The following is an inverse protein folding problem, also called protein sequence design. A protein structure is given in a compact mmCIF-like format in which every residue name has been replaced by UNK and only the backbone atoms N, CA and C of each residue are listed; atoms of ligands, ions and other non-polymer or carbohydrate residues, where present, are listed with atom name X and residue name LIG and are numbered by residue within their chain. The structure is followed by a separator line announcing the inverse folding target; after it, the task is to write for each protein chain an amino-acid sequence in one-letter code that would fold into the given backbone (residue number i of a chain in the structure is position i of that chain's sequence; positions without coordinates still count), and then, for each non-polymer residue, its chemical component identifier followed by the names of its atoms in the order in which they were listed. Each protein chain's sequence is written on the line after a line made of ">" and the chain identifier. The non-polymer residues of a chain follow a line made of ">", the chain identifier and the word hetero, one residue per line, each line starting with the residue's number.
data_IF_378277315927
#
_entry.id   IF_378277315927
#
_cell.length_a   1.000
_cell.length_b   1.000
_cell.length_c   1.000
_cell.angle_alpha   90.00
_cell.angle_beta   90.00
_cell.angle_gamma   90.00
#
_symmetry.space_group_name_H-M   'P 1'
#
loop_
_entity.id
_entity.type
_entity.pdbx_description
1 polymer ?
#
# COMPACT_ATOMS: atom_id res chain seq x y z
N UNK A 1 52.60 -25.01 -8.29
CA UNK A 1 50.98 -24.83 -9.30
C UNK A 1 50.23 -23.21 -8.34
N UNK A 2 50.06 -22.66 -8.98
CA UNK A 2 49.23 -21.80 -8.07
C UNK A 2 47.62 -21.97 -8.89
N UNK A 3 46.74 -22.51 -7.79
CA UNK A 3 45.35 -22.60 -8.30
C UNK A 3 44.59 -21.12 -7.73
N UNK A 4 44.47 -20.58 -9.00
CA UNK A 4 43.54 -19.22 -9.51
C UNK A 4 42.21 -19.49 -8.89
N UNK A 5 41.20 -18.48 -7.63
CA UNK A 5 40.09 -18.60 -7.51
C UNK A 5 39.25 -18.52 -8.92
N UNK A 6 37.91 -18.77 -9.28
CA UNK A 6 37.00 -18.54 -9.98
C UNK A 6 36.79 -17.10 -9.25
N UNK A 7 36.26 -15.94 -10.57
CA UNK A 7 35.90 -14.50 -10.29
C UNK A 7 34.31 -15.15 -10.04
N UNK A 8 33.82 -14.44 -8.76
CA UNK A 8 32.80 -14.05 -8.41
C UNK A 8 31.84 -13.84 -9.32
N UNK A 9 30.63 -14.81 -9.30
CA UNK A 9 29.41 -14.83 -10.27
C UNK A 9 29.05 -13.08 -10.25
N UNK A 10 28.75 -12.18 -11.04
CA UNK A 10 28.18 -11.11 -10.83
C UNK A 10 26.32 -11.21 -10.67
N UNK A 11 26.51 -10.54 -9.60
CA UNK A 11 25.53 -10.12 -8.95
C UNK A 11 24.32 -9.78 -10.26
N UNK A 12 22.91 -10.49 -10.13
CA UNK A 12 22.49 -10.28 -11.12
C UNK A 12 21.52 -8.36 -11.44
N UNK A 13 22.07 -7.83 -12.54
CA UNK A 13 21.68 -6.95 -13.00
C UNK A 13 20.66 -6.11 -12.12
N UNK A 14 20.33 -5.46 -11.60
CA UNK A 14 19.22 -5.03 -11.07
C UNK A 14 18.46 -4.67 -12.37
N UNK A 15 16.74 -5.29 -12.31
CA UNK A 15 15.70 -5.44 -12.51
C UNK A 15 15.68 -3.13 -12.40
N UNK A 16 15.66 -2.94 -14.22
CA UNK A 16 14.99 -1.22 -14.17
C UNK A 16 13.60 -1.55 -13.67
N UNK A 17 13.68 -0.38 -12.67
CA UNK A 17 12.29 0.12 -11.59
C UNK A 17 11.66 -0.08 -12.59
N UNK A 18 11.85 0.77 -13.65
CA UNK A 18 10.50 1.15 -15.05
C UNK A 18 9.59 0.25 -15.27
N UNK A 19 10.61 -1.43 -15.31
CA UNK A 19 10.02 -2.17 -15.96
C UNK A 19 8.82 -2.54 -14.89
N UNK A 20 9.36 -2.68 -13.77
CA UNK A 20 8.45 -3.21 -12.55
C UNK A 20 6.87 -2.52 -11.83
N UNK A 21 7.18 -0.87 -11.90
CA UNK A 21 5.84 -0.38 -12.21
C UNK A 21 5.21 -0.23 -12.84
N UNK A 22 5.43 -0.60 -14.58
CA UNK A 22 4.71 -0.67 -15.41
C UNK A 22 4.37 -2.08 -15.44
N UNK A 23 4.57 -2.65 -15.35
CA UNK A 23 4.03 -4.55 -14.90
C UNK A 23 3.30 -4.02 -13.80
N UNK A 24 3.27 -3.68 -12.56
CA UNK A 24 2.45 -3.79 -11.64
C UNK A 24 1.21 -2.92 -11.77
N UNK A 25 0.89 -2.23 -12.87
CA UNK A 25 -0.07 -1.56 -13.27
C UNK A 25 -1.10 -1.97 -14.03
N UNK A 26 -0.20 -2.80 -14.94
CA UNK A 26 -1.04 -3.49 -16.06
C UNK A 26 -1.80 -4.89 -14.94
N UNK A 27 -1.32 -5.64 -13.87
CA UNK A 27 -1.81 -6.37 -13.04
C UNK A 27 -2.98 -6.02 -12.25
N UNK A 28 -2.52 -5.11 -12.11
CA UNK A 28 -3.92 -4.00 -11.22
C UNK A 28 -5.37 -3.71 -12.24
N UNK A 29 -4.80 -3.29 -13.35
CA UNK A 29 -5.62 -2.99 -14.37
C UNK A 29 -6.49 -4.44 -15.00
N UNK A 30 -5.94 -5.38 -15.20
CA UNK A 30 -6.44 -6.46 -15.60
C UNK A 30 -7.25 -7.32 -14.60
N UNK A 31 -6.62 -7.09 -13.08
CA UNK A 31 -7.66 -7.31 -12.11
C UNK A 31 -9.15 -7.01 -11.93
N UNK A 32 -9.00 -5.22 -11.85
CA UNK A 32 -9.78 -4.69 -11.45
C UNK A 32 -10.94 -4.62 -12.67
N UNK A 33 -12.41 -4.98 -12.52
CA UNK A 33 -13.37 -4.55 -13.75
C UNK A 33 -13.80 -3.22 -14.24
N UNK A 34 -12.82 -2.33 -14.44
CA UNK A 34 -13.43 -0.75 -15.25
C UNK A 34 -12.30 0.11 -13.81
N UNK A 35 -11.60 1.21 -14.37
CA UNK A 35 -11.01 3.09 -14.48
C UNK A 35 -11.91 3.14 -12.85
N UNK A 36 -11.30 4.48 -12.65
CA UNK A 36 -12.03 5.28 -11.79
C UNK A 36 -12.40 5.82 -12.84
N UNK A 37 -13.62 6.46 -12.37
CA UNK A 37 -14.40 7.49 -13.59
C UNK A 37 -14.03 8.88 -13.50
N UNK A 38 -13.58 9.33 -14.77
CA UNK A 38 -12.91 10.70 -14.66
C UNK A 38 -13.90 11.96 -13.67
N UNK A 39 -15.11 12.02 -13.79
CA UNK A 39 -16.04 12.80 -12.87
C UNK A 39 -15.52 12.50 -11.33
N UNK A 40 -15.16 11.10 -10.99
CA UNK A 40 -14.66 10.72 -9.90
C UNK A 40 -13.40 11.88 -8.99
N UNK A 41 -12.63 11.47 -10.04
CA UNK A 41 -11.50 12.52 -10.38
C UNK A 41 -11.58 13.93 -9.97
N UNK A 42 -12.42 14.49 -11.04
CA UNK A 42 -12.67 15.68 -10.79
C UNK A 42 -13.67 16.05 -9.88
N UNK A 43 -14.04 15.59 -8.86
CA UNK A 43 -14.90 15.64 -8.04
C UNK A 43 -13.72 15.51 -6.53
N UNK A 44 -13.21 14.51 -6.92
CA UNK A 44 -12.13 14.35 -5.54
C UNK A 44 -10.95 15.41 -5.66
N UNK A 45 -10.85 16.32 -6.85
CA UNK A 45 -9.66 17.04 -7.07
C UNK A 45 -10.00 18.54 -6.50
N UNK A 46 -11.44 18.56 -6.55
CA UNK A 46 -12.05 20.10 -6.16
C UNK A 46 -11.54 20.33 -5.08
N UNK A 47 -11.39 22.09 -4.47
CA UNK A 47 -10.62 22.04 -3.35
C UNK A 47 -11.98 22.05 -2.11
N UNK A 48 -13.26 22.11 -2.29
CA UNK A 48 -14.17 21.86 -1.38
C UNK A 48 -14.61 20.45 -1.31
N UNK A 49 -14.31 19.36 -2.07
CA UNK A 49 -14.28 18.33 -1.23
C UNK A 49 -12.91 17.73 -0.82
N UNK A 50 -11.79 18.51 -0.57
CA UNK A 50 -10.58 18.04 -0.27
C UNK A 50 -10.56 17.51 1.54
N UNK A 51 -11.17 17.81 1.90
CA UNK A 51 -11.45 18.17 3.39
C UNK A 51 -11.78 16.43 3.76
N UNK A 52 -13.30 16.25 2.95
CA UNK A 52 -14.32 15.39 3.59
C UNK A 52 -13.19 13.92 2.74
N UNK A 53 -12.68 14.47 1.68
CA UNK A 53 -11.59 12.80 0.63
C UNK A 53 -10.92 12.74 1.45
N UNK A 54 -10.26 13.23 2.92
CA UNK A 54 -8.89 13.06 3.80
C UNK A 54 -9.44 12.64 4.96
N UNK A 55 -10.70 12.88 5.19
CA UNK A 55 -11.37 12.58 6.52
C UNK A 55 -11.88 11.00 6.06
N UNK A 56 -12.62 10.82 4.91
CA UNK A 56 -13.11 9.63 4.32
C UNK A 56 -12.03 8.81 4.05
N UNK A 57 -10.42 8.89 3.90
CA UNK A 57 -9.45 8.31 3.36
C UNK A 57 -8.92 7.95 4.96
N UNK A 58 -8.53 8.96 5.85
CA UNK A 58 -8.03 8.73 7.57
C UNK A 58 -9.10 7.15 7.49
N UNK A 59 -10.68 7.49 7.49
CA UNK A 59 -11.37 6.44 8.01
C UNK A 59 -11.08 5.61 7.70
N UNK A 60 -10.64 5.27 6.23
CA UNK A 60 -10.58 3.83 5.31
C UNK A 60 -9.33 3.47 5.88
N UNK A 61 -8.66 3.99 6.19
CA UNK A 61 -6.90 3.49 6.22
C UNK A 61 -7.41 2.47 8.18
N UNK A 62 -8.06 3.17 8.99
CA UNK A 62 -8.69 3.23 10.56
C UNK A 62 -9.66 1.60 10.29
N UNK A 63 -10.68 1.45 9.22
CA UNK A 63 -11.08 0.57 9.18
C UNK A 63 -10.28 -0.66 8.47
N UNK A 64 -9.36 -0.66 7.43
CA UNK A 64 -8.35 -1.20 7.27
C UNK A 64 -7.69 -1.82 8.44
N UNK A 65 -7.12 -1.32 9.35
CA UNK A 65 -6.28 -1.70 10.27
C UNK A 65 -7.75 -2.61 11.42
N UNK A 66 -8.78 -1.99 11.74
CA UNK A 66 -9.45 -2.62 12.19
C UNK A 66 -10.25 -4.48 11.70
N UNK A 67 -10.18 -4.00 10.36
CA UNK A 67 -10.91 -5.66 9.68
C UNK A 67 -9.45 -6.27 9.54
N UNK A 68 -8.19 -6.02 9.56
CA UNK A 68 -7.33 -7.00 9.76
C UNK A 68 -6.80 -7.80 11.35
N UNK A 69 -7.02 -7.24 12.33
CA UNK A 69 -7.68 -7.23 13.64
C UNK A 69 -8.54 -8.24 13.49
N UNK A 70 -9.84 -8.23 12.98
CA UNK A 70 -10.77 -8.68 13.26
C UNK A 70 -10.72 -9.96 12.68
N UNK A 71 -10.08 -10.25 11.56
CA UNK A 71 -9.38 -11.56 10.95
C UNK A 71 -8.57 -12.26 11.75
N UNK A 72 -7.62 -11.51 12.39
CA UNK A 72 -6.89 -12.21 13.35
C UNK A 72 -7.45 -12.78 14.60
N UNK A 73 -8.32 -11.97 15.35
CA UNK A 73 -9.04 -12.83 16.38
C UNK A 73 -10.09 -13.69 15.36
N UNK A 74 -10.73 -14.03 14.22
CA UNK A 74 -10.94 -14.99 13.54
C UNK A 74 -10.16 -16.16 13.46
N UNK A 75 -8.85 -15.96 13.11
CA UNK A 75 -7.95 -17.13 12.73
C UNK A 75 -6.96 -17.08 13.56
N UNK A 76 -7.32 -17.86 14.69
CA UNK A 76 -6.73 -17.91 16.16
C UNK A 76 -4.81 -18.65 15.71
N UNK A 77 -5.36 -19.92 14.89
CA UNK A 77 -3.96 -20.85 14.67
C UNK A 77 -3.73 -21.01 13.57
N UNK A 78 -3.53 -19.75 12.66
CA UNK A 78 -3.41 -19.62 11.42
C UNK A 78 -2.17 -18.78 11.53
N UNK A 79 -0.81 -19.69 12.76
CA UNK A 79 0.24 -18.56 12.48
C UNK A 79 0.56 -17.60 10.99
N UNK A 80 0.93 -18.06 10.12
CA UNK A 80 1.31 -17.26 8.92
C UNK A 80 0.57 -16.33 8.54
N UNK A 81 -0.36 -16.27 8.77
CA UNK A 81 -1.94 -15.23 8.49
C UNK A 81 -1.70 -14.50 9.66
N UNK A 82 -1.94 -14.65 10.86
CA UNK A 82 -1.39 -13.87 11.95
C UNK A 82 -0.21 -12.96 11.45
N UNK A 83 1.07 -13.53 11.28
CA UNK A 83 2.11 -12.41 11.18
C UNK A 83 1.80 -11.48 10.07
N UNK A 84 1.32 -11.93 8.88
CA UNK A 84 0.18 -11.13 7.71
C UNK A 84 -0.45 -10.07 7.99
N UNK A 85 -1.15 -10.22 9.14
CA UNK A 85 -2.27 -9.06 9.22
C UNK A 85 -1.72 -8.64 10.42
N UNK A 86 -1.11 -8.86 11.60
CA UNK A 86 -0.43 -7.87 12.37
C UNK A 86 0.62 -6.94 11.83
N UNK A 87 1.46 -7.20 10.67
CA UNK A 87 2.11 -6.67 9.84
C UNK A 87 1.47 -5.42 9.16
N UNK A 88 0.15 -5.66 8.28
CA UNK A 88 -0.98 -5.13 7.34
C UNK A 88 -1.72 -3.95 8.26
N UNK A 89 -2.19 -4.58 9.73
CA UNK A 89 -2.52 -3.49 11.05
C UNK A 89 -1.36 -2.21 11.45
N UNK A 90 -0.21 -2.88 11.74
CA UNK A 90 0.56 -1.85 11.55
C UNK A 90 0.86 -0.70 10.86
N UNK A 91 0.67 -1.22 9.40
CA UNK A 91 1.13 -0.38 8.26
C UNK A 91 -0.22 0.60 8.01
N UNK A 92 -1.70 -0.10 7.83
CA UNK A 92 -2.29 0.86 7.95
C UNK A 92 -2.39 1.97 8.95
N UNK A 93 -2.07 1.96 10.08
CA UNK A 93 -2.28 2.52 11.81
C UNK A 93 -1.35 3.67 11.24
N UNK A 94 -0.09 3.43 10.66
CA UNK A 94 0.44 4.15 10.12
C UNK A 94 0.29 5.15 9.12
N UNK A 95 -0.54 4.65 8.30
CA UNK A 95 -0.99 5.32 7.23
C UNK A 95 -2.14 6.57 7.68
N UNK A 96 -2.88 5.30 8.65
CA UNK A 96 -3.92 7.10 9.52
C UNK A 96 -2.88 8.25 9.99
N UNK A 97 -1.87 8.20 10.79
CA UNK A 97 -0.94 8.78 11.33
C UNK A 97 -0.71 10.07 10.31
N UNK A 98 -0.09 9.35 8.88
CA UNK A 98 0.44 10.36 8.22
C UNK A 98 -0.81 11.16 7.99
N UNK A 99 -2.20 10.76 7.47
CA UNK A 99 -3.15 11.42 6.48
C UNK A 99 -3.64 12.87 7.83
N UNK A 100 -3.60 11.99 9.02
CA UNK A 100 -3.99 12.95 10.19
C UNK A 100 -2.99 14.24 9.79
N UNK A 101 -1.95 13.48 10.13
CA UNK A 101 -0.92 14.70 9.44
C UNK A 101 -0.68 15.70 8.63
N UNK A 102 -0.91 15.25 7.56
CA UNK A 102 -1.42 15.72 6.77
C UNK A 102 -2.46 16.85 6.47
N UNK A 103 -3.75 16.25 7.27
CA UNK A 103 -5.29 17.33 8.00
C UNK A 103 -4.85 18.02 8.76
N UNK A 104 -3.85 18.36 9.81
CA UNK A 104 -3.19 19.37 10.70
C UNK A 104 -2.67 20.06 9.93
N UNK A 105 -1.45 20.01 9.23
CA UNK A 105 -0.21 20.89 8.39
C UNK A 105 -1.31 21.80 7.31
N UNK A 106 -2.82 21.42 7.00
CA UNK A 106 -3.63 21.71 6.17
C UNK A 106 -4.80 22.87 6.90
N UNK A 107 -4.63 22.85 8.36
CA UNK A 107 -5.54 23.61 9.20
C UNK A 107 -7.23 23.08 9.20
N UNK A 108 -7.51 21.77 9.26
CA UNK A 108 -8.60 21.09 8.86
C UNK A 108 -8.49 20.39 10.91
#
# INVERSE_FOLDING_TARGET
>A
MTTRLPAGEPAPAGEDDGDRLTSDLAALRAFLPCATPAAWLEAAAAPANRALLLADHANCEKKAAATALNLAYRYTDHCPLLHKLSRLAREELRHFEQVIAIMERRGM
#
